data_IF_933613932621
#
_entry.id   IF_933613932621
#
_cell.length_a   1.000
_cell.length_b   1.000
_cell.length_c   1.000
_cell.angle_alpha   90.00
_cell.angle_beta   90.00
_cell.angle_gamma   90.00
#
_symmetry.space_group_name_H-M   'P 1'
#
loop_
_entity.id
_entity.type
_entity.pdbx_description
1 polymer ?
#
# COMPACT_ATOMS: atom_id res chain seq x y z
N UNK A 1 18.70 30.81 15.41
CA UNK A 1 17.65 30.74 14.09
C UNK A 1 17.68 29.16 13.69
N UNK A 2 17.02 28.18 13.59
CA UNK A 2 17.05 26.64 13.48
C UNK A 2 17.01 27.03 12.15
N UNK A 3 17.48 26.42 10.86
CA UNK A 3 16.65 26.41 9.62
C UNK A 3 15.97 25.45 9.32
N UNK A 4 14.82 25.13 9.45
CA UNK A 4 13.47 24.45 8.76
C UNK A 4 14.05 24.18 7.42
N UNK A 5 15.00 23.34 7.38
CA UNK A 5 14.77 21.95 6.07
C UNK A 5 13.73 21.89 5.57
N UNK A 6 13.23 22.70 4.69
CA UNK A 6 12.15 21.70 3.99
C UNK A 6 12.53 20.68 2.89
N UNK A 7 12.49 19.23 3.89
CA UNK A 7 12.62 18.24 3.14
C UNK A 7 11.62 17.74 2.56
N UNK A 8 11.47 17.81 0.85
CA UNK A 8 11.03 17.64 0.30
C UNK A 8 10.66 16.08 0.21
N UNK A 9 9.72 15.25 0.54
CA UNK A 9 9.82 13.84 0.75
C UNK A 9 9.94 13.20 -0.42
N UNK A 10 9.59 13.62 -1.96
CA UNK A 10 10.19 13.16 -3.08
C UNK A 10 11.56 13.76 -3.53
N UNK A 11 12.29 13.43 -3.08
CA UNK A 11 13.82 13.62 -3.78
C UNK A 11 14.32 12.75 -4.97
N UNK A 12 14.48 11.76 -4.74
CA UNK A 12 14.54 10.59 -6.27
C UNK A 12 13.36 10.28 -7.13
N UNK A 13 13.90 9.31 -8.43
CA UNK A 13 12.95 8.51 -9.51
C UNK A 13 12.07 7.47 -8.20
N UNK A 14 12.97 7.00 -7.63
CA UNK A 14 12.98 6.22 -6.54
C UNK A 14 11.65 6.02 -6.05
N UNK A 15 11.83 7.25 -5.04
CA UNK A 15 10.53 7.83 -4.22
C UNK A 15 9.04 8.36 -4.99
N UNK A 16 9.32 8.32 -6.48
CA UNK A 16 7.63 8.46 -7.17
C UNK A 16 7.42 7.13 -7.13
N UNK A 17 8.51 6.10 -7.49
CA UNK A 17 8.00 4.76 -8.00
C UNK A 17 7.59 4.11 -6.82
N UNK A 18 7.69 4.16 -5.69
CA UNK A 18 7.33 3.83 -4.35
C UNK A 18 6.06 4.23 -3.91
N UNK A 19 5.98 5.65 -4.28
CA UNK A 19 4.35 5.90 -3.95
C UNK A 19 3.48 5.30 -5.02
N UNK A 20 3.65 5.80 -6.35
CA UNK A 20 3.10 4.94 -7.44
C UNK A 20 3.00 3.30 -7.10
N UNK A 21 4.15 3.02 -6.78
CA UNK A 21 3.11 1.10 -5.72
C UNK A 21 2.05 1.31 -4.81
N UNK A 22 2.51 1.99 -3.61
CA UNK A 22 1.70 2.14 -2.79
C UNK A 22 0.22 2.79 -3.34
N UNK A 23 -0.01 3.41 -4.29
CA UNK A 23 -1.12 3.90 -4.59
C UNK A 23 -1.66 2.72 -5.29
N UNK A 24 -1.67 1.70 -6.28
CA UNK A 24 -1.73 1.17 -7.01
C UNK A 24 -2.34 -0.32 -6.05
N UNK A 25 -1.58 -0.26 -4.90
CA UNK A 25 -2.03 -1.23 -4.28
C UNK A 25 -3.21 -0.91 -3.51
N UNK A 26 -3.17 0.18 -2.91
CA UNK A 26 -4.48 0.54 -2.45
C UNK A 26 -5.76 0.17 -3.12
N UNK A 27 -5.69 0.94 -4.62
CA UNK A 27 -6.69 0.30 -4.99
C UNK A 27 -7.25 -0.94 -5.16
N UNK A 28 -5.97 -1.52 -5.35
CA UNK A 28 -6.61 -3.38 -5.71
C UNK A 28 -7.32 -3.47 -4.20
N UNK A 29 -6.76 -3.30 -3.12
CA UNK A 29 -7.24 -3.54 -1.78
C UNK A 29 -8.78 -2.98 -1.38
N UNK A 30 -8.75 -1.66 -2.21
CA UNK A 30 -10.38 -1.12 -2.14
C UNK A 30 -10.07 0.36 -1.27
N UNK A 31 -9.09 0.30 -0.46
CA UNK A 31 -8.58 1.53 0.53
C UNK A 31 -8.47 2.91 -0.60
N UNK A 32 -8.57 4.12 0.37
CA UNK A 32 -8.79 5.31 -0.13
C UNK A 32 -6.99 5.64 -0.77
N UNK A 33 -6.75 5.66 -1.95
CA UNK A 33 -5.66 5.76 -2.73
C UNK A 33 -4.71 7.10 -1.75
N UNK A 34 -5.38 8.12 -1.72
CA UNK A 34 -4.72 9.65 -1.36
C UNK A 34 -4.15 9.58 0.09
N UNK A 35 -5.23 8.88 0.99
CA UNK A 35 -5.00 8.58 2.54
C UNK A 35 -4.04 7.48 2.61
N UNK A 36 -3.71 6.63 1.84
CA UNK A 36 -2.74 5.74 1.45
C UNK A 36 -1.44 6.18 1.42
N UNK A 37 -0.94 7.29 0.55
CA UNK A 37 0.00 8.18 -0.19
C UNK A 37 0.26 8.65 1.26
N UNK A 38 -0.03 9.75 1.88
CA UNK A 38 -0.38 10.41 2.86
C UNK A 38 0.46 9.68 3.92
N UNK A 39 -0.17 8.35 4.57
CA UNK A 39 0.10 7.51 5.31
C UNK A 39 1.73 7.15 5.38
N UNK A 40 1.83 6.79 3.54
CA UNK A 40 3.58 6.68 3.09
C UNK A 40 4.41 7.48 3.65
N UNK A 41 3.90 8.48 2.88
CA UNK A 41 4.95 10.07 3.37
C UNK A 41 5.35 10.81 4.93
N UNK A 42 4.28 10.20 5.76
CA UNK A 42 4.32 10.89 6.95
C UNK A 42 4.95 9.62 7.93
N UNK A 43 5.08 8.32 7.39
CA UNK A 43 5.40 7.45 8.22
C UNK A 43 7.27 7.36 8.58
N UNK A 44 7.78 7.90 7.52
CA UNK A 44 9.24 8.67 7.58
C UNK A 44 10.15 6.94 7.04
N UNK A 45 9.70 5.48 6.87
CA UNK A 45 10.36 4.75 6.97
C UNK A 45 9.38 3.85 5.83
N UNK A 46 9.83 4.09 4.60
CA UNK A 46 8.83 3.61 3.32
C UNK A 46 9.27 2.13 3.34
N UNK A 47 9.89 1.62 3.63
CA UNK A 47 10.27 -0.25 3.95
C UNK A 47 9.12 -0.51 4.50
N UNK A 48 9.06 0.03 5.65
CA UNK A 48 8.22 -1.09 6.57
C UNK A 48 7.13 -1.12 6.29
N UNK A 49 6.01 -0.09 5.76
CA UNK A 49 5.12 0.69 5.60
C UNK A 49 4.70 -0.41 4.06
N UNK A 50 5.30 -0.30 3.44
CA UNK A 50 4.99 -1.24 1.93
C UNK A 50 5.29 -2.82 2.10
N UNK A 51 5.75 -3.06 3.30
CA UNK A 51 5.98 -4.20 3.06
C UNK A 51 4.62 -5.04 4.25
N UNK A 52 4.25 -4.47 5.11
CA UNK A 52 2.78 -4.43 5.50
C UNK A 52 1.40 -4.28 4.96
N UNK A 53 1.78 -3.63 3.56
CA UNK A 53 0.74 -3.34 2.68
C UNK A 53 0.49 -4.59 1.40
N UNK A 54 1.98 -4.77 1.54
CA UNK A 54 1.91 -6.18 0.46
C UNK A 54 1.51 -7.17 0.81
N UNK A 55 2.10 -7.28 2.09
CA UNK A 55 1.04 -8.64 2.80
C UNK A 55 -0.11 -8.21 3.73
N UNK A 56 -0.60 -7.17 3.64
CA UNK A 56 -1.79 -6.65 3.99
C UNK A 56 -2.51 -7.88 2.24
N UNK A 57 -2.21 -7.19 1.35
CA UNK A 57 -3.03 -7.81 -0.04
C UNK A 57 -2.34 -9.43 -0.47
N UNK A 58 -1.49 -9.97 -0.02
CA UNK A 58 -1.08 -10.86 -0.23
C UNK A 58 -2.31 -11.95 0.63
N UNK A 59 -2.93 -11.36 1.93
CA UNK A 59 -3.43 -11.78 2.70
C UNK A 59 -5.17 -12.26 2.03
N UNK A 60 -4.97 -11.04 1.61
CA UNK A 60 -6.68 -10.35 0.77
C UNK A 60 -6.86 -11.56 -0.55
N UNK A 61 -5.35 -11.73 -1.67
CA UNK A 61 -5.42 -12.64 -2.40
C UNK A 61 -5.69 -13.57 -1.80
N UNK A 62 -5.07 -14.47 -0.57
CA UNK A 62 -5.51 -15.76 -0.10
C UNK A 62 -7.04 -15.74 0.08
N UNK A 63 -7.72 -15.22 0.91
CA UNK A 63 -8.88 -15.48 1.81
C UNK A 63 -9.88 -15.54 0.32
N UNK A 64 -9.75 -14.45 -0.75
CA UNK A 64 -10.41 -14.88 -2.46
C UNK A 64 -10.56 -16.58 -2.88
N UNK A 65 -9.44 -16.67 -2.60
CA UNK A 65 -8.87 -18.31 -3.02
C UNK A 65 -9.60 -19.32 -1.81
N UNK A 66 -10.04 -19.05 -0.92
CA UNK A 66 -10.14 -20.04 0.26
C UNK A 66 -11.77 -19.59 0.15
N UNK A 67 -12.34 -18.73 -0.48
CA UNK A 67 -13.74 -18.70 -0.29
C UNK A 67 -14.98 -19.56 -1.65
N UNK A 68 -14.03 -19.95 -2.61
CA UNK A 68 -14.68 -20.12 -3.72
C UNK A 68 -14.39 -21.84 -3.77
N UNK A 69 -14.21 -22.22 -2.50
CA UNK A 69 -14.17 -23.91 -2.24
C UNK A 69 -16.02 -24.11 -1.76
N UNK A 70 -16.93 -23.32 -2.27
CA UNK A 70 -18.27 -23.57 -1.32
C UNK A 70 -18.90 -24.08 -3.22
N UNK A 71 -18.31 -25.06 -4.03
CA UNK A 71 -18.70 -25.57 -5.05
C UNK A 71 -20.42 -25.52 -5.05
N UNK A 72 -21.34 -25.32 -5.86
CA UNK A 72 -22.80 -25.76 -5.70
C UNK A 72 -23.01 -27.29 -5.78
N UNK A 73 -23.66 -27.37 -4.50
CA UNK A 73 -24.47 -28.74 -4.67
C UNK A 73 -25.47 -28.22 -5.52
N UNK A 74 -25.47 -28.98 -6.31
CA UNK A 74 -26.74 -29.18 -7.33
C UNK A 74 -26.62 -30.82 -7.76
N UNK A 75 -27.44 -31.89 -6.88
CA UNK A 75 -28.89 -31.84 -7.00
C UNK A 75 -28.79 -33.26 -8.09
#
# INVERSE_FOLDING_TARGET
MSAQILQFPVRDSHDKYQISHVRQLARELGYDPRQAERDFLAAGCPQQVRNELAERARRARMQTTTTDDNGPEAA
#
